data_IF_412325183290
#
_entry.id   IF_412325183290
#
_cell.length_a   1.000
_cell.length_b   1.000
_cell.length_c   1.000
_cell.angle_alpha   90.00
_cell.angle_beta   90.00
_cell.angle_gamma   90.00
#
_symmetry.space_group_name_H-M   'P 1'
#
loop_
_entity.id
_entity.type
_entity.pdbx_description
1 polymer ?
#
# COMPACT_ATOMS: atom_id res chain seq x y z
N UNK A 1 49.95 -1.19 3.23
CA UNK A 1 49.15 -2.21 3.43
C UNK A 1 47.21 -1.99 3.83
N UNK A 2 47.60 -0.73 4.25
CA UNK A 2 46.01 -0.03 4.62
C UNK A 2 45.03 0.06 3.23
N UNK A 3 45.02 -0.19 1.83
CA UNK A 3 44.29 0.04 1.15
C UNK A 3 43.83 -1.67 0.46
N UNK A 4 44.39 -2.38 0.84
CA UNK A 4 43.47 -3.85 0.47
C UNK A 4 42.70 -3.92 1.33
N UNK A 5 42.37 -3.57 2.52
CA UNK A 5 41.41 -3.97 3.57
C UNK A 5 39.49 -2.98 2.95
N UNK A 6 40.44 -2.07 2.41
CA UNK A 6 39.26 -0.76 1.79
C UNK A 6 38.54 -1.75 0.57
N UNK A 7 39.47 -2.20 -0.39
CA UNK A 7 38.82 -3.09 -1.58
C UNK A 7 37.83 -4.04 -1.44
N UNK A 8 37.95 -4.63 -0.23
CA UNK A 8 36.80 -5.35 -0.04
C UNK A 8 36.26 -5.37 0.77
N UNK A 9 36.21 -4.22 1.78
CA UNK A 9 34.93 -4.01 2.21
C UNK A 9 33.66 -2.96 1.91
N UNK A 10 34.79 -1.84 1.31
CA UNK A 10 33.50 -1.35 0.20
C UNK A 10 32.67 -1.80 -1.25
N UNK A 11 33.16 -3.01 -1.80
CA UNK A 11 31.88 -3.59 -2.53
C UNK A 11 31.23 -4.25 -0.98
N UNK A 12 31.63 -5.06 -0.43
CA UNK A 12 30.37 -5.70 0.51
C UNK A 12 29.50 -4.76 0.98
N UNK A 13 29.95 -3.11 1.32
CA UNK A 13 28.68 -2.71 1.71
C UNK A 13 27.86 -2.35 0.43
N UNK A 14 28.90 -1.92 -0.65
CA UNK A 14 27.68 -1.85 -1.47
C UNK A 14 26.72 -2.49 -2.01
N UNK A 15 26.90 -3.81 -1.98
CA UNK A 15 26.11 -4.84 -1.65
C UNK A 15 25.18 -5.50 -0.81
N UNK A 16 25.43 -4.89 0.74
CA UNK A 16 24.46 -5.09 1.45
C UNK A 16 23.70 -3.83 1.68
N UNK A 17 23.85 -2.33 0.87
CA UNK A 17 22.92 -0.96 0.66
C UNK A 17 21.96 -1.12 -0.22
N UNK A 18 22.78 -2.56 -1.42
CA UNK A 18 21.77 -2.01 -2.58
C UNK A 18 20.57 -3.05 -2.35
N UNK A 19 20.73 -4.39 -1.77
CA UNK A 19 19.84 -5.37 -0.55
C UNK A 19 18.78 -4.63 0.12
N UNK A 20 19.45 -3.73 0.80
CA UNK A 20 18.51 -3.36 1.76
C UNK A 20 17.54 -1.94 0.78
N UNK A 21 17.89 -1.35 -0.19
CA UNK A 21 16.83 -0.20 -0.93
C UNK A 21 16.12 -1.37 -1.66
N UNK A 22 16.32 -2.81 -2.04
CA UNK A 22 15.28 -3.61 -2.91
C UNK A 22 14.22 -3.59 -1.80
N UNK A 23 13.74 -3.43 -0.68
CA UNK A 23 12.72 -3.86 0.27
C UNK A 23 12.10 -2.45 0.46
N UNK A 24 12.80 -1.28 0.60
CA UNK A 24 12.72 0.03 1.13
C UNK A 24 11.66 0.32 -0.32
N UNK A 25 11.62 -0.12 -1.65
CA UNK A 25 11.19 0.27 -3.14
C UNK A 25 9.85 -0.30 -2.91
N UNK A 26 8.94 -1.15 -2.52
CA UNK A 26 7.68 -1.84 -2.27
C UNK A 26 6.64 -1.11 -1.19
N UNK A 27 6.45 -0.18 -2.19
CA UNK A 27 5.22 0.75 -1.84
C UNK A 27 4.25 -0.44 -1.34
N UNK A 28 4.15 -0.50 0.15
CA UNK A 28 3.08 -1.09 0.58
C UNK A 28 2.05 -0.72 0.06
N UNK A 29 1.22 -1.78 -0.86
CA UNK A 29 -0.29 -1.27 -1.25
C UNK A 29 -1.14 -2.64 -0.18
N UNK A 30 -1.21 -1.65 1.15
CA UNK A 30 -1.98 -2.04 2.30
C UNK A 30 -3.68 -2.84 1.59
N UNK A 31 -3.91 -4.28 1.80
CA UNK A 31 -5.02 -4.48 1.45
C UNK A 31 -5.82 -4.25 2.84
N UNK A 32 -6.78 -3.71 3.09
CA UNK A 32 -7.58 -3.07 4.08
C UNK A 32 -9.00 -3.03 3.96
N UNK A 33 -9.98 -3.83 5.42
CA UNK A 33 -11.53 -3.93 5.09
C UNK A 33 -11.89 -2.72 5.01
N UNK A 34 -12.72 -2.38 3.65
CA UNK A 34 -13.78 -1.41 3.66
C UNK A 34 -14.97 -1.71 3.68
N UNK A 35 -16.16 -0.58 3.73
CA UNK A 35 -17.66 -1.35 3.50
C UNK A 35 -18.46 -0.67 2.38
N UNK A 36 -19.22 -1.28 1.90
CA UNK A 36 -19.92 -0.87 0.98
C UNK A 36 -21.74 -0.92 1.09
N UNK A 37 -22.52 -0.01 0.66
CA UNK A 37 -23.91 -0.52 0.75
C UNK A 37 -24.23 -1.45 0.15
N UNK A 38 -24.42 -2.56 0.05
CA UNK A 38 -25.13 -3.77 -0.30
C UNK A 38 -26.67 -3.57 -0.09
N UNK A 39 -27.24 -3.36 -1.29
CA UNK A 39 -28.84 -3.37 -0.93
C UNK A 39 -29.86 -4.15 -0.49
N UNK A 40 -29.47 -5.47 -0.16
CA UNK A 40 -30.15 -6.24 0.28
C UNK A 40 -29.74 -6.76 1.78
N UNK A 41 -28.88 -6.62 2.74
CA UNK A 41 -27.74 -6.50 3.84
C UNK A 41 -27.10 -5.39 4.11
N UNK A 42 -26.95 -3.91 3.93
CA UNK A 42 -26.58 -2.71 4.31
C UNK A 42 -25.04 -2.94 4.13
N UNK A 43 -24.43 -2.21 4.93
CA UNK A 43 -22.95 -2.25 5.26
C UNK A 43 -22.32 -3.72 5.06
N UNK A 44 -21.81 -3.82 3.79
CA UNK A 44 -20.87 -5.24 3.73
C UNK A 44 -19.42 -4.95 3.67
N UNK A 45 -18.58 -5.73 4.44
CA UNK A 45 -17.11 -5.35 4.37
C UNK A 45 -16.79 -6.06 3.20
N UNK A 46 -15.45 -5.16 2.49
CA UNK A 46 -15.00 -5.99 1.39
C UNK A 46 -13.83 -6.19 1.62
N UNK A 47 -12.38 -6.51 1.27
CA UNK A 47 -11.27 -6.27 0.72
C UNK A 47 -10.83 -5.01 -0.23
N UNK A 48 -10.15 -4.48 -0.18
CA UNK A 48 -9.93 -3.72 -1.00
C UNK A 48 -8.23 -2.71 -0.39
N UNK A 49 -8.01 -2.30 -1.91
CA UNK A 49 -6.71 -1.84 -1.96
C UNK A 49 -7.07 -0.22 -1.60
N UNK A 50 -7.60 0.65 -1.16
CA UNK A 50 -7.81 1.78 -1.12
C UNK A 50 -7.13 2.49 0.03
N UNK A 51 -6.14 2.93 0.34
CA UNK A 51 -5.72 3.93 0.48
C UNK A 51 -4.92 5.05 0.59
N UNK A 52 -5.44 5.60 -0.45
CA UNK A 52 -5.03 7.07 -1.39
C UNK A 52 -5.74 8.11 -0.04
N UNK A 53 -5.26 9.42 0.15
CA UNK A 53 -5.21 10.61 0.87
C UNK A 53 -6.61 11.24 -0.37
N UNK A 54 -6.22 10.96 -1.47
CA UNK A 54 -7.01 11.16 -2.12
C UNK A 54 -7.32 10.84 -3.61
N UNK A 55 -8.27 10.93 -4.42
CA UNK A 55 -8.07 10.27 -6.20
C UNK A 55 -9.65 10.19 -6.35
N UNK A 56 -9.81 9.02 -7.44
CA UNK A 56 -11.18 8.66 -7.82
C UNK A 56 -11.43 7.77 -6.44
N UNK A 57 -13.04 7.78 -6.16
CA UNK A 57 -13.50 7.31 -5.10
C UNK A 57 -13.13 5.86 -5.55
N UNK A 58 -13.01 4.97 -4.42
CA UNK A 58 -13.01 2.99 -4.52
C UNK A 58 -14.50 2.83 -4.58
N UNK A 59 -14.64 2.04 -5.26
CA UNK A 59 -15.68 1.36 -6.22
C UNK A 59 -15.59 -0.52 -5.85
N UNK A 60 -16.26 -1.04 -5.19
CA UNK A 60 -16.90 -2.71 -5.51
C UNK A 60 -17.74 -2.31 -6.13
N UNK A 61 -17.30 -3.38 -7.07
CA UNK A 61 -18.11 -3.13 -8.38
C UNK A 61 -19.01 -1.69 -9.31
N UNK A 62 -19.80 -0.88 -8.68
CA UNK A 62 -20.51 -0.33 -9.18
C UNK A 62 -21.16 0.58 -7.76
N UNK A 63 -20.87 -0.10 -6.77
CA UNK A 63 -21.20 0.93 -4.82
C UNK A 63 -19.58 1.08 -4.30
N UNK A 64 -19.66 2.69 -3.74
CA UNK A 64 -18.79 3.15 -3.30
C UNK A 64 -18.18 2.43 -1.90
N UNK A 65 -17.22 2.57 -1.71
CA UNK A 65 -16.36 1.72 -0.52
C UNK A 65 -16.30 3.22 0.28
N UNK A 66 -16.01 2.92 1.52
CA UNK A 66 -16.15 3.67 2.66
C UNK A 66 -15.35 2.78 3.50
N UNK A 67 -14.38 3.58 4.88
CA UNK A 67 -13.77 3.34 5.79
C UNK A 67 -14.23 2.21 6.91
N UNK A 68 -15.46 2.44 7.23
CA UNK A 68 -16.69 1.77 8.04
C UNK A 68 -18.07 1.82 7.76
N UNK A 69 -18.71 1.01 8.46
CA UNK A 69 -19.94 0.68 8.37
C UNK A 69 -21.26 1.80 8.51
N UNK A 70 -20.76 2.92 9.02
CA UNK A 70 -21.16 4.38 9.32
C UNK A 70 -21.21 4.50 7.49
N UNK A 71 -20.52 4.38 6.56
CA UNK A 71 -20.91 4.87 5.26
C UNK A 71 -20.26 6.03 5.35
N UNK A 72 -19.82 6.91 6.22
CA UNK A 72 -19.69 8.23 6.30
C UNK A 72 -18.02 8.62 5.19
N UNK A 73 -17.39 8.14 5.65
CA UNK A 73 -15.51 8.36 5.23
C UNK A 73 -15.67 7.71 3.90
N UNK A 74 -15.83 8.06 3.00
CA UNK A 74 -15.46 7.59 1.38
C UNK A 74 -13.94 7.06 1.59
N UNK A 75 -13.26 6.12 1.02
CA UNK A 75 -12.06 5.01 0.53
C UNK A 75 -11.79 6.15 -1.16
N UNK A 76 -10.48 5.95 -0.97
CA UNK A 76 -9.87 6.81 -3.00
C UNK A 76 -9.13 5.87 -3.14
N UNK A 77 -9.08 5.12 -4.23
CA UNK A 77 -7.68 4.77 -4.92
C UNK A 77 -6.60 5.13 -5.29
N UNK A 78 -5.77 4.76 -4.94
CA UNK A 78 -4.11 5.55 -5.11
C UNK A 78 -4.06 5.18 -7.04
N UNK A 79 -4.19 6.57 -7.31
CA UNK A 79 -3.73 7.05 -8.47
C UNK A 79 -2.07 6.92 -8.54
N UNK A 80 -1.94 5.60 -9.80
CA UNK A 80 -0.44 5.43 -10.49
C UNK A 80 0.18 6.28 -11.34
#
# INVERSE_FOLDING_TARGET
MKSKFFKIVLPAFAILLAISLSFATESNRASQIGYYNHPVFGATPVIVNCDAPSGPQCLHGQYPVFAEEALETPLFKNVP
#
